data_IF_784656086493
#
_entry.id   IF_784656086493
#
_cell.length_a   1.000
_cell.length_b   1.000
_cell.length_c   1.000
_cell.angle_alpha   90.00
_cell.angle_beta   90.00
_cell.angle_gamma   90.00
#
_symmetry.space_group_name_H-M   'P 1'
#
loop_
_entity.id
_entity.type
_entity.pdbx_description
1 polymer ?
#
# COMPACT_ATOMS: atom_id res chain seq x y z
N UNK A 1 -22.45 11.06 21.51
CA UNK A 1 -21.61 11.57 20.28
C UNK A 1 -21.38 13.22 20.54
N UNK A 2 -22.10 14.24 20.96
CA UNK A 2 -21.52 15.84 21.08
C UNK A 2 -19.87 16.25 21.47
N UNK A 3 -19.50 15.00 22.37
CA UNK A 3 -18.13 15.31 22.51
C UNK A 3 -17.27 14.57 22.14
N UNK A 4 -17.79 14.15 21.00
CA UNK A 4 -16.11 13.53 20.26
C UNK A 4 -15.51 13.84 19.64
N UNK A 5 -15.84 15.13 18.97
CA UNK A 5 -15.55 16.25 18.01
C UNK A 5 -14.40 16.84 18.45
N UNK A 6 -14.14 17.48 19.63
CA UNK A 6 -12.72 18.10 20.28
C UNK A 6 -14.08 19.62 20.35
N UNK A 7 -15.17 20.06 18.99
CA UNK A 7 -16.01 21.07 19.09
C UNK A 7 -17.81 20.70 18.62
N UNK A 8 -18.37 21.78 19.05
CA UNK A 8 -19.60 21.24 19.14
C UNK A 8 -19.90 21.29 17.38
N UNK A 9 -21.17 20.13 17.00
CA UNK A 9 -21.45 20.12 15.97
C UNK A 9 -22.40 20.92 15.65
N UNK A 10 -22.33 21.89 14.40
CA UNK A 10 -23.23 22.45 13.90
C UNK A 10 -24.16 21.75 13.53
N UNK A 11 -25.69 22.26 13.68
CA UNK A 11 -26.82 22.04 13.37
C UNK A 11 -26.82 20.91 12.02
N UNK A 12 -26.26 21.52 11.11
CA UNK A 12 -26.42 20.84 9.44
C UNK A 12 -25.51 19.46 9.49
N UNK A 13 -23.95 19.69 10.64
CA UNK A 13 -23.22 18.71 11.25
C UNK A 13 -23.99 17.05 11.55
N UNK A 14 -24.78 17.78 12.87
CA UNK A 14 -25.98 16.63 13.27
C UNK A 14 -27.16 16.00 12.55
N UNK A 15 -27.59 17.19 11.69
CA UNK A 15 -28.46 15.96 10.44
C UNK A 15 -27.66 15.63 9.48
N UNK A 16 -26.53 15.86 9.46
CA UNK A 16 -25.78 15.46 8.10
C UNK A 16 -25.00 13.63 9.16
N UNK A 17 -24.90 13.85 10.39
CA UNK A 17 -24.66 12.62 11.04
C UNK A 17 -25.41 11.67 11.29
N UNK A 18 -27.24 12.48 11.71
CA UNK A 18 -28.06 11.67 12.03
C UNK A 18 -28.83 10.98 10.40
N UNK A 19 -28.67 11.56 9.21
CA UNK A 19 -29.04 10.98 7.85
C UNK A 19 -27.97 9.68 7.58
N UNK A 20 -26.36 9.88 7.99
CA UNK A 20 -25.58 8.44 7.94
C UNK A 20 -25.63 7.59 8.78
N UNK A 21 -26.40 7.74 10.36
CA UNK A 21 -26.73 6.25 10.66
C UNK A 21 -27.87 6.05 10.07
N UNK A 22 -28.80 6.56 9.68
CA UNK A 22 -29.73 6.25 8.96
C UNK A 22 -29.43 4.95 7.78
N UNK A 23 -28.54 5.53 6.98
CA UNK A 23 -28.74 5.23 5.78
C UNK A 23 -27.31 4.15 5.65
N UNK A 24 -27.19 4.19 7.04
CA UNK A 24 -25.26 3.10 6.42
C UNK A 24 -25.50 1.72 7.16
N UNK A 25 -27.19 2.13 8.09
CA UNK A 25 -26.88 0.83 9.06
C UNK A 25 -26.95 0.27 9.96
N UNK A 26 -25.62 0.73 10.33
CA UNK A 26 -24.58 0.24 11.31
C UNK A 26 -25.26 0.76 12.73
N UNK A 27 -24.83 -0.32 13.57
CA UNK A 27 -25.51 0.33 15.02
C UNK A 27 -24.60 1.70 15.76
N UNK A 28 -25.47 2.17 16.29
CA UNK A 28 -25.15 3.87 17.37
C UNK A 28 -23.84 2.85 17.61
N UNK A 29 -23.18 2.18 18.00
CA UNK A 29 -21.85 1.68 19.10
C UNK A 29 -21.02 1.81 18.05
N UNK A 30 -21.07 1.12 16.95
CA UNK A 30 -19.89 1.02 15.91
C UNK A 30 -19.76 2.26 15.40
N UNK A 31 -20.49 3.24 15.13
CA UNK A 31 -20.41 4.51 14.86
C UNK A 31 -19.65 5.71 15.36
N UNK A 32 -19.98 5.29 16.88
CA UNK A 32 -19.31 6.44 18.05
C UNK A 32 -17.71 5.30 17.70
N UNK A 33 -17.73 4.26 17.81
CA UNK A 33 -16.19 3.81 17.68
C UNK A 33 -15.40 4.40 15.97
N UNK A 34 -16.41 4.43 15.24
CA UNK A 34 -15.21 4.96 14.13
C UNK A 34 -15.12 6.54 13.71
N UNK A 35 -16.21 7.40 14.70
CA UNK A 35 -16.46 8.55 15.01
C UNK A 35 -15.04 8.76 15.76
N UNK A 36 -14.95 8.15 16.47
CA UNK A 36 -13.70 8.09 17.96
C UNK A 36 -12.40 8.13 17.56
N UNK A 37 -12.54 6.77 16.17
CA UNK A 37 -11.04 6.68 15.49
C UNK A 37 -10.75 8.04 14.85
N UNK A 38 -11.87 8.74 14.30
CA UNK A 38 -11.80 9.58 12.96
C UNK A 38 -11.24 11.03 13.62
N UNK A 39 -11.53 11.16 14.73
CA UNK A 39 -11.06 11.83 15.58
C UNK A 39 -9.75 11.97 16.16
N UNK A 40 -9.33 10.84 16.84
CA UNK A 40 -8.30 10.41 16.85
C UNK A 40 -6.60 10.49 15.71
N UNK A 41 -7.36 10.48 14.41
CA UNK A 41 -6.39 10.39 13.54
C UNK A 41 -6.68 12.01 12.51
N UNK A 42 -7.37 12.94 13.06
CA UNK A 42 -7.90 14.23 12.52
C UNK A 42 -8.79 14.28 11.45
N UNK A 43 -8.84 13.27 10.73
CA UNK A 43 -9.94 12.67 9.58
C UNK A 43 -11.17 13.30 10.13
N UNK A 44 -11.87 14.25 10.57
CA UNK A 44 -13.09 14.53 11.07
C UNK A 44 -13.89 14.84 9.85
N UNK A 45 -13.92 14.93 8.90
CA UNK A 45 -14.45 15.53 7.74
C UNK A 45 -16.04 14.66 7.60
N UNK A 46 -16.77 14.84 7.65
CA UNK A 46 -18.22 14.59 7.27
C UNK A 46 -17.94 13.70 6.52
N UNK A 47 -17.67 14.08 5.25
CA UNK A 47 -17.66 13.54 4.01
C UNK A 47 -16.73 12.00 4.23
N UNK A 48 -15.51 12.34 4.79
CA UNK A 48 -14.88 10.97 4.86
C UNK A 48 -15.90 9.77 5.74
N UNK A 49 -15.84 10.62 7.35
CA UNK A 49 -16.92 9.73 7.89
C UNK A 49 -17.99 8.62 7.36
N UNK A 50 -18.60 9.70 6.42
CA UNK A 50 -20.05 9.28 5.38
C UNK A 50 -19.53 7.82 4.71
N UNK A 51 -18.16 7.95 3.90
CA UNK A 51 -17.73 7.12 3.05
C UNK A 51 -17.27 6.01 3.90
N UNK A 52 -16.66 6.13 4.74
CA UNK A 52 -16.20 5.00 6.14
C UNK A 52 -17.39 3.88 6.32
N UNK A 53 -18.34 4.95 6.95
CA UNK A 53 -19.49 4.47 7.32
C UNK A 53 -20.87 3.48 6.25
N UNK A 54 -20.59 3.97 5.09
CA UNK A 54 -21.18 3.51 3.86
C UNK A 54 -20.48 2.17 4.01
N UNK A 55 -19.48 2.28 3.55
CA UNK A 55 -18.32 0.79 3.24
C UNK A 55 -18.71 -0.24 4.37
N UNK A 56 -18.63 0.24 5.65
CA UNK A 56 -18.88 -0.41 6.55
C UNK A 56 -20.29 -1.05 6.93
N UNK A 57 -21.00 -0.64 6.57
CA UNK A 57 -22.40 -1.09 6.75
C UNK A 57 -22.75 -1.75 5.17
N UNK A 58 -22.05 -1.55 4.21
CA UNK A 58 -22.21 -2.71 2.44
C UNK A 58 -21.95 -3.59 3.08
N UNK A 59 -20.48 -3.89 3.93
CA UNK A 59 -19.72 -4.80 4.28
C UNK A 59 -20.42 -5.49 5.43
N UNK A 60 -21.50 -5.47 6.02
CA UNK A 60 -22.37 -6.13 7.53
C UNK A 60 -21.23 -5.77 8.73
N UNK A 61 -20.30 -4.72 8.92
CA UNK A 61 -19.61 -4.75 9.99
C UNK A 61 -20.38 -4.27 11.17
N UNK A 62 -21.08 -4.70 11.78
CA UNK A 62 -22.55 -4.61 12.25
C UNK A 62 -22.02 -4.75 14.61
N UNK A 63 -20.96 -5.67 14.31
CA UNK A 63 -20.56 -5.82 15.66
C UNK A 63 -19.16 -5.34 16.02
N UNK A 64 -18.97 -5.22 17.51
CA UNK A 64 -17.81 -4.38 18.19
C UNK A 64 -16.39 -5.24 17.55
N UNK A 65 -15.96 -6.64 17.76
CA UNK A 65 -15.13 -7.09 16.96
C UNK A 65 -14.90 -7.00 15.58
N UNK A 66 -15.77 -6.86 14.81
CA UNK A 66 -15.21 -6.63 13.28
C UNK A 66 -15.13 -5.53 12.72
N UNK A 67 -15.28 -4.23 14.22
CA UNK A 67 -15.36 -2.86 14.03
C UNK A 67 -13.76 -2.78 14.68
N UNK A 68 -13.63 -3.30 15.43
CA UNK A 68 -12.14 -2.91 15.71
C UNK A 68 -11.00 -3.87 14.90
N UNK A 69 -11.37 -4.94 14.44
CA UNK A 69 -10.39 -5.07 13.25
C UNK A 69 -10.34 -4.57 12.00
N UNK A 70 -11.49 -3.70 11.96
CA UNK A 70 -11.41 -2.65 10.57
C UNK A 70 -10.33 -1.40 10.95
N UNK A 71 -10.88 -0.90 12.88
CA UNK A 71 -10.09 0.04 12.66
C UNK A 71 -8.57 -0.29 13.38
N UNK A 72 -8.12 -1.58 13.74
CA UNK A 72 -6.73 -1.94 13.27
C UNK A 72 -6.21 -2.02 11.84
N UNK A 73 -6.96 -2.42 10.96
CA UNK A 73 -6.48 -2.09 9.86
C UNK A 73 -6.31 -0.85 8.99
N UNK A 74 -7.37 0.17 9.69
CA UNK A 74 -7.45 1.45 8.90
C UNK A 74 -5.95 2.26 9.53
N UNK A 75 -5.72 2.24 10.80
CA UNK A 75 -4.46 2.67 11.96
C UNK A 75 -3.20 2.02 10.91
N UNK A 76 -3.11 0.74 10.59
CA UNK A 76 -2.07 0.35 10.33
C UNK A 76 -1.62 0.33 9.12
N UNK A 77 -2.85 1.06 7.99
CA UNK A 77 -2.21 1.57 6.36
C UNK A 77 -2.36 3.03 7.04
N UNK A 78 -2.76 3.55 7.94
CA UNK A 78 -2.23 4.93 8.13
C UNK A 78 -1.04 5.18 8.74
N UNK A 79 -0.26 4.19 9.49
CA UNK A 79 0.82 3.99 9.50
C UNK A 79 2.10 3.96 8.76
N UNK A 80 1.77 3.11 7.50
CA UNK A 80 2.14 2.72 6.45
C UNK A 80 2.30 3.81 5.33
N UNK A 81 1.29 4.57 5.15
CA UNK A 81 0.98 6.19 4.31
C UNK A 81 2.01 6.95 4.81
N UNK A 82 2.41 7.23 6.16
CA UNK A 82 2.82 8.36 6.96
C UNK A 82 4.18 8.12 7.06
N UNK A 83 4.99 6.94 7.01
CA UNK A 83 6.07 6.08 6.72
C UNK A 83 6.40 6.46 5.71
N UNK A 84 5.71 5.85 4.28
CA UNK A 84 5.97 6.09 3.05
C UNK A 84 5.96 7.49 2.55
N UNK A 85 4.91 8.03 3.27
CA UNK A 85 5.22 9.20 2.24
C UNK A 85 5.96 10.07 3.09
N UNK A 86 6.65 10.14 4.21
CA UNK A 86 8.00 11.10 4.64
C UNK A 86 9.48 10.13 3.85
N UNK A 87 9.34 9.01 3.89
CA UNK A 87 10.50 8.32 2.52
C UNK A 87 10.32 8.83 1.76
N UNK A 88 9.56 9.05 1.05
CA UNK A 88 9.35 9.73 -0.22
C UNK A 88 9.43 11.18 -0.61
N UNK A 89 9.49 11.91 0.71
CA UNK A 89 9.53 13.36 0.88
C UNK A 89 8.25 14.08 0.00
N UNK A 90 7.02 12.88 0.05
CA UNK A 90 6.08 13.49 -0.59
C UNK A 90 5.27 14.63 0.24
N UNK A 91 4.72 15.87 -0.55
CA UNK A 91 4.70 16.82 0.54
C UNK A 91 3.28 17.31 -0.19
N UNK A 92 2.37 18.07 0.31
CA UNK A 92 1.32 18.98 -0.44
C UNK A 92 -0.07 17.57 -1.15
N UNK A 93 0.26 16.67 -1.22
CA UNK A 93 -0.97 15.38 -1.26
C UNK A 93 -0.97 13.97 -0.29
N UNK A 94 -2.09 13.86 -0.25
CA UNK A 94 -2.06 12.53 -0.05
C UNK A 94 -1.49 11.04 -0.49
N UNK A 95 -1.84 9.95 -0.57
CA UNK A 95 -1.58 8.44 -1.29
C UNK A 95 -2.81 8.17 -2.12
N UNK A 96 -2.44 7.61 -3.29
CA UNK A 96 -3.49 7.77 -4.22
C UNK A 96 -3.97 6.10 -3.76
N UNK A 97 -5.28 5.52 -4.03
CA UNK A 97 -5.43 4.09 -4.16
C UNK A 97 -4.00 3.23 -3.84
N UNK A 98 -3.23 2.75 -5.29
CA UNK A 98 -2.33 2.00 -5.79
C UNK A 98 -1.25 2.99 -4.63
N UNK A 99 -0.88 3.51 -4.64
CA UNK A 99 0.12 4.10 -3.61
C UNK A 99 0.15 3.93 -2.58
N UNK A 100 -0.91 3.55 -1.95
CA UNK A 100 -1.43 3.25 -0.74
C UNK A 100 -1.26 1.69 -0.53
N UNK A 101 -1.54 0.45 -1.34
CA UNK A 101 -1.23 -0.50 -1.67
C UNK A 101 0.21 -0.76 -1.61
N UNK A 102 0.86 0.05 -2.22
CA UNK A 102 2.97 -0.27 -2.13
C UNK A 102 3.02 0.35 -0.76
N UNK A 103 2.56 0.91 0.13
CA UNK A 103 2.77 1.47 1.41
C UNK A 103 2.35 0.33 2.36
N UNK A 104 1.44 -0.28 2.32
CA UNK A 104 1.05 -1.27 2.92
C UNK A 104 1.53 -2.40 2.43
N UNK A 105 2.28 -3.15 1.58
CA UNK A 105 2.99 -3.69 1.60
C UNK A 105 4.31 -3.85 1.48
N UNK A 106 5.15 -2.78 1.24
CA UNK A 106 6.55 -2.37 2.38
C UNK A 106 6.61 -2.31 3.27
N UNK A 107 5.72 -1.77 4.37
CA UNK A 107 5.52 -1.42 5.48
C UNK A 107 5.32 -2.41 6.59
N UNK A 108 4.11 -3.15 5.85
CA UNK A 108 3.37 -4.25 6.83
C UNK A 108 3.84 -5.84 6.50
N UNK A 109 3.99 -5.82 4.87
CA UNK A 109 4.03 -6.76 4.46
C UNK A 109 5.32 -7.25 4.14
N UNK A 110 6.51 -6.36 3.62
CA UNK A 110 7.88 -6.36 3.81
C UNK A 110 8.77 -6.49 5.35
N UNK A 111 7.68 -5.03 5.95
CA UNK A 111 8.18 -5.60 7.47
C UNK A 111 9.51 -4.03 7.15
N UNK A 112 9.50 -3.25 6.23
CA UNK A 112 10.80 -2.12 6.06
C UNK A 112 10.39 -0.83 6.30
N UNK A 113 11.56 -0.57 7.25
CA UNK A 113 11.28 0.63 7.93
C UNK A 113 11.42 2.01 6.95
N UNK A 114 11.25 3.60 7.15
CA UNK A 114 11.58 4.64 6.43
C UNK A 114 12.37 4.65 5.87
N UNK A 115 13.72 4.55 6.43
CA UNK A 115 15.65 4.46 6.05
C UNK A 115 15.61 3.75 4.43
N UNK A 116 15.33 2.33 4.69
CA UNK A 116 15.29 1.56 3.72
C UNK A 116 14.46 1.46 2.64
N UNK A 117 13.27 2.59 2.71
CA UNK A 117 12.20 2.75 1.61
C UNK A 117 13.06 3.67 1.28
N UNK A 118 13.54 5.25 2.15
CA UNK A 118 14.46 6.15 1.24
C UNK A 118 15.29 5.58 0.47
N UNK A 119 16.30 4.65 1.07
CA UNK A 119 17.36 4.09 0.36
C UNK A 119 16.89 3.79 -1.12
N UNK A 120 15.98 3.19 -1.54
CA UNK A 120 15.46 2.49 -2.54
C UNK A 120 14.59 3.46 -3.33
N UNK A 121 14.30 4.34 -2.92
CA UNK A 121 13.85 5.88 -3.38
C UNK A 121 14.79 6.39 -4.08
N UNK A 122 16.21 6.65 -3.42
CA UNK A 122 17.33 7.17 -3.61
C UNK A 122 17.81 6.52 -5.29
N UNK A 123 18.04 5.47 -5.03
CA UNK A 123 18.22 4.55 -6.05
C UNK A 123 17.68 4.14 -7.33
N UNK A 124 15.92 4.70 -6.84
CA UNK A 124 15.11 4.70 -8.20
C UNK A 124 15.39 6.24 -8.67
N UNK A 125 15.06 7.04 -8.20
CA UNK A 125 16.16 8.56 -8.50
C UNK A 125 17.12 8.83 -9.17
N UNK A 126 18.29 8.32 -8.76
CA UNK A 126 19.67 8.06 -9.79
C UNK A 126 19.21 7.26 -11.29
N UNK A 127 18.27 6.30 -11.16
CA UNK A 127 18.77 5.47 -12.13
C UNK A 127 17.82 5.97 -13.04
N UNK A 128 16.19 6.92 -12.69
CA UNK A 128 15.21 7.19 -13.79
C UNK A 128 15.09 8.70 -13.61
N UNK A 129 15.59 9.10 -12.69
CA UNK A 129 15.22 10.63 -12.77
C UNK A 129 14.38 11.03 -12.29
N UNK A 130 13.00 10.30 -11.80
CA UNK A 130 11.71 10.92 -11.30
C UNK A 130 11.38 9.56 -10.17
N UNK A 131 10.39 9.74 -9.71
CA UNK A 131 9.80 9.02 -7.96
C UNK A 131 8.72 7.96 -9.13
N UNK A 132 9.33 7.13 -8.91
CA UNK A 132 8.52 6.03 -9.56
C UNK A 132 8.68 4.43 -8.90
N UNK A 133 7.05 4.53 -8.08
CA UNK A 133 6.76 3.59 -7.78
C UNK A 133 6.78 2.37 -8.01
N UNK A 134 6.32 2.01 -8.80
CA UNK A 134 6.89 0.45 -9.30
C UNK A 134 8.02 -0.24 -9.75
N UNK A 135 9.23 1.32 -9.91
CA UNK A 135 10.81 0.93 -9.86
C UNK A 135 11.14 0.61 -8.30
N UNK A 136 11.00 1.26 -7.51
CA UNK A 136 10.94 1.33 -5.83
C UNK A 136 10.05 -0.11 -5.65
N UNK A 137 9.43 -0.44 -5.58
CA UNK A 137 8.36 -1.49 -5.23
C UNK A 137 9.15 -3.21 -5.99
N UNK A 138 9.99 -2.84 -7.43
CA UNK A 138 10.86 -3.82 -7.88
C UNK A 138 12.24 -4.00 -6.96
N UNK A 139 12.90 -3.13 -6.24
CA UNK A 139 13.80 -2.75 -5.44
C UNK A 139 13.66 -3.42 -4.40
N UNK A 140 12.46 -3.12 -3.57
CA UNK A 140 12.12 -3.72 -2.59
C UNK A 140 11.60 -4.92 -2.07
N UNK A 141 10.84 -5.68 -3.31
CA UNK A 141 11.31 -7.17 -3.33
C UNK A 141 12.18 -7.60 -3.49
N UNK A 142 12.95 -7.56 -3.97
CA UNK A 142 14.48 -7.97 -4.62
C UNK A 142 15.10 -7.66 -3.30
N UNK A 143 15.57 -7.02 -2.70
CA UNK A 143 15.95 -7.23 -1.50
C UNK A 143 15.50 -7.85 -0.27
N UNK A 144 14.02 -8.11 -0.36
CA UNK A 144 13.73 -8.90 0.68
C UNK A 144 13.50 -10.33 -0.16
N UNK A 145 13.70 -10.54 -0.96
CA UNK A 145 14.10 -12.46 -1.75
C UNK A 145 15.30 -12.50 -1.81
N UNK A 146 16.18 -10.99 -1.46
CA UNK A 146 17.63 -11.62 -1.16
C UNK A 146 18.28 -11.96 0.49
N UNK A 147 17.41 -11.61 1.26
CA UNK A 147 17.24 -11.83 2.86
C UNK A 147 18.16 -10.59 3.30
N UNK A 148 17.70 -8.87 2.54
CA UNK A 148 18.66 -7.24 2.84
C UNK A 148 17.22 -7.21 3.94
N UNK A 149 17.56 -6.72 4.92
CA UNK A 149 17.09 -6.00 6.08
C UNK A 149 17.55 -4.69 6.25
N UNK A 150 18.77 -4.27 6.15
CA UNK A 150 19.70 -3.34 6.77
C UNK A 150 19.94 -2.15 5.36
N UNK A 151 20.19 -0.89 6.10
CA UNK A 151 20.26 -0.44 5.11
C UNK A 151 22.44 -0.02 4.69
N UNK A 152 22.81 -0.60 5.89
CA UNK A 152 24.05 -0.99 4.95
C UNK A 152 24.19 -2.29 3.66
N UNK A 153 23.31 -3.33 4.26
CA UNK A 153 22.85 -4.53 3.39
C UNK A 153 22.85 -3.92 1.94
N UNK A 154 21.30 -3.21 2.07
CA UNK A 154 20.29 -2.37 0.59
C UNK A 154 22.16 -1.61 -0.30
N UNK A 155 22.78 -0.19 0.76
CA UNK A 155 23.88 0.09 0.32
C UNK A 155 25.14 -0.84 -0.83
N UNK A 156 25.47 -1.72 -0.06
CA UNK A 156 26.51 -2.63 -0.53
C UNK A 156 25.78 -3.67 -1.72
N UNK A 157 24.24 -3.89 -1.63
CA UNK A 157 23.45 -5.09 -2.45
C UNK A 157 24.15 -4.14 -4.32
N UNK A 158 25.57 -4.93 -4.42
CA UNK A 158 25.36 -4.81 -6.10
C UNK A 158 24.24 -5.14 -6.99
N UNK A 159 23.10 -4.69 -7.42
CA UNK A 159 22.58 -5.67 -8.19
C UNK A 159 22.89 -6.31 -9.92
N UNK A 160 23.48 -7.68 -9.97
CA UNK A 160 24.38 -8.25 -10.97
C UNK A 160 23.52 -7.87 -12.07
N UNK A 161 23.17 -6.59 -12.92
CA UNK A 161 22.68 -6.44 -13.63
C UNK A 161 22.97 -7.42 -15.23
N UNK A 162 23.32 -8.37 -14.88
CA UNK A 162 23.48 -9.30 -16.25
C UNK A 162 22.82 -10.41 -16.20
N UNK A 163 22.08 -11.03 -15.34
CA UNK A 163 21.24 -12.61 -16.11
C UNK A 163 19.93 -12.68 -16.07
N UNK A 164 19.41 -11.41 -17.18
CA UNK A 164 18.04 -11.65 -17.52
C UNK A 164 17.96 -11.59 -18.86
N UNK A 165 19.33 -11.52 -19.60
CA UNK A 165 19.53 -11.70 -21.18
C UNK A 165 19.99 -12.57 -21.52
N UNK A 166 20.47 -13.81 -21.08
CA UNK A 166 20.93 -15.50 -20.98
C UNK A 166 20.61 -16.16 -21.27
N UNK A 167 19.28 -15.92 -20.58
CA UNK A 167 18.28 -16.99 -20.40
C UNK A 167 17.16 -17.31 -21.74
N UNK A 168 16.91 -15.90 -22.76
CA UNK A 168 16.13 -15.99 -23.88
C UNK A 168 16.82 -17.00 -24.94
N UNK A 169 18.72 -16.42 -25.38
CA UNK A 169 19.37 -16.94 -25.94
C UNK A 169 20.12 -18.51 -25.59
N UNK A 170 20.10 -18.94 -24.82
CA UNK A 170 19.96 -20.63 -24.53
C UNK A 170 18.59 -21.04 -25.01
N UNK A 171 17.61 -20.85 -24.97
CA UNK A 171 16.11 -21.74 -25.24
C UNK A 171 16.05 -21.20 -26.90
N UNK A 172 16.53 -20.06 -27.36
CA UNK A 172 16.32 -19.89 -29.00
C UNK A 172 17.14 -20.48 -29.72
N UNK A 173 18.82 -21.04 -29.13
CA UNK A 173 19.74 -21.98 -29.44
C UNK A 173 19.40 -23.35 -29.91
N UNK A 174 19.41 -23.30 -28.93
CA UNK A 174 18.66 -25.14 -28.37
C UNK A 174 17.74 -25.62 -29.32
N UNK A 175 16.38 -24.91 -29.87
CA UNK A 175 15.27 -25.14 -30.44
C UNK A 175 16.01 -24.88 -32.03
N UNK A 176 16.79 -23.90 -32.24
CA UNK A 176 17.46 -24.10 -33.33
C UNK A 176 18.01 -25.25 -34.05
N UNK A 177 18.75 -26.03 -32.92
CA UNK A 177 19.74 -27.28 -33.20
C UNK A 177 18.87 -28.08 -33.34
N UNK A 178 17.87 -28.32 -32.41
CA UNK A 178 17.06 -29.49 -32.29
C UNK A 178 16.31 -29.90 -33.89
N UNK A 179 15.53 -28.47 -34.54
CA UNK A 179 15.26 -27.93 -35.85
C UNK A 179 16.10 -28.86 -36.67
N UNK A 180 17.31 -27.89 -36.87
CA UNK A 180 18.31 -28.30 -38.04
C UNK A 180 18.46 -30.00 -37.72
N UNK A 181 19.33 -30.64 -36.41
CA UNK A 181 18.60 -32.08 -36.14
C UNK A 181 17.92 -32.80 -36.91
N UNK A 182 16.48 -32.55 -36.95
CA UNK A 182 15.45 -33.00 -37.00
C UNK A 182 15.27 -33.23 -38.86
N UNK A 183 15.22 -32.24 -39.75
CA UNK A 183 15.62 -32.15 -40.74
C UNK A 183 16.56 -32.56 -41.72
N UNK A 184 17.90 -33.19 -40.93
CA UNK A 184 19.12 -33.88 -41.38
C UNK A 184 18.41 -35.25 -41.86
N UNK A 185 17.90 -35.74 -40.30
CA UNK A 185 17.47 -37.24 -40.60
C UNK A 185 16.15 -37.49 -41.78
N UNK A 186 15.78 -36.91 -42.80
CA UNK A 186 14.42 -36.91 -43.56
C UNK A 186 15.26 -37.43 -44.69
N UNK A 187 16.22 -37.41 -44.96
CA UNK A 187 17.25 -37.65 -46.28
C UNK A 187 18.37 -38.95 -46.51
N UNK A 188 17.52 -39.74 -45.89
CA UNK A 188 17.86 -41.69 -46.03
C UNK A 188 16.88 -42.88 -46.59
#
# INVERSE_FOLDING_TARGET
MQRCFGRLLTQNEVSQTISVCDYSGLPIDIMILLVGYCASVGKTSMAYIKKVAMDWGERGIVTQQQADEQLKALASQSRSDEIVTKALDITGRNLVAREREYANDWVTVLGFDSELIAEAYSQCALATGKRDFRYIDKILHTWNENGISTLEQAKSFKQNRFSKTSRKKSDDEANDEFLKNALSIKDV
#
